data_IF_317689999121
#
_entry.id   IF_317689999121
#
_cell.length_a   1.000
_cell.length_b   1.000
_cell.length_c   1.000
_cell.angle_alpha   90.00
_cell.angle_beta   90.00
_cell.angle_gamma   90.00
#
_symmetry.space_group_name_H-M   'P 1'
#
loop_
_entity.id
_entity.type
_entity.pdbx_description
1 polymer ?
#
# COMPACT_ATOMS: atom_id res chain seq x y z
N UNK A 1 -5.38 -3.18 21.74
CA UNK A 1 -6.11 -3.02 20.50
C UNK A 1 -7.11 -3.04 20.09
N UNK A 2 -7.98 -3.35 21.08
CA UNK A 2 -9.95 -2.81 20.96
C UNK A 2 -10.01 -1.39 21.40
N UNK A 3 -9.69 -1.21 22.57
CA UNK A 3 -9.21 0.57 22.66
C UNK A 3 -8.98 1.03 22.00
N UNK A 4 -7.90 0.88 21.00
CA UNK A 4 -7.48 1.78 19.96
C UNK A 4 -8.36 1.46 18.28
N UNK A 5 -9.43 0.71 18.72
CA UNK A 5 -10.05 0.93 16.88
C UNK A 5 -10.82 2.28 16.89
N UNK A 6 -11.14 3.33 17.64
CA UNK A 6 -11.11 4.80 17.35
C UNK A 6 -10.57 5.18 16.55
N UNK A 7 -9.07 5.14 17.16
CA UNK A 7 -7.65 5.52 15.89
C UNK A 7 -7.35 4.96 14.42
N UNK A 8 -8.69 3.97 14.16
CA UNK A 8 -8.28 3.97 13.01
C UNK A 8 -7.71 4.35 11.46
N UNK A 9 -8.31 5.74 11.81
CA UNK A 9 -8.18 6.74 10.52
C UNK A 9 -6.42 7.26 10.82
N UNK A 10 -6.17 7.13 12.30
CA UNK A 10 -5.07 7.79 12.29
C UNK A 10 -4.14 7.15 11.76
N UNK A 11 -4.08 5.61 12.19
CA UNK A 11 -2.84 4.27 11.55
C UNK A 11 -2.72 4.76 10.24
N UNK A 12 -4.10 4.38 9.26
CA UNK A 12 -3.96 4.30 8.20
C UNK A 12 -3.42 5.31 7.61
N UNK A 13 -3.53 6.79 8.14
CA UNK A 13 -2.70 8.13 7.38
C UNK A 13 -1.45 7.88 7.65
N UNK A 14 -1.02 7.40 8.98
CA UNK A 14 0.60 7.02 9.35
C UNK A 14 0.94 6.04 8.22
N UNK A 15 0.44 4.90 7.86
CA UNK A 15 0.80 3.79 7.15
C UNK A 15 0.88 4.29 5.55
N UNK A 16 0.49 5.68 5.41
CA UNK A 16 0.36 6.19 4.19
C UNK A 16 -1.06 5.84 3.40
N UNK A 17 -1.39 5.40 3.31
CA UNK A 17 -2.98 4.79 2.98
C UNK A 17 -4.16 6.21 3.07
N UNK A 18 -4.20 6.92 1.68
CA UNK A 18 -5.34 7.64 1.55
C UNK A 18 -7.00 7.38 1.40
N UNK A 19 -7.78 8.10 1.60
CA UNK A 19 -9.26 8.37 1.82
C UNK A 19 -9.12 7.68 0.60
N UNK A 20 -9.89 5.84 0.10
CA UNK A 20 -10.90 5.57 -0.33
C UNK A 20 -10.02 4.35 -0.74
N UNK A 21 -8.24 4.13 -0.34
CA UNK A 21 -7.72 2.88 -0.45
C UNK A 21 -8.03 2.06 0.35
N UNK A 22 -7.38 0.72 -0.03
CA UNK A 22 -7.62 -0.68 0.92
C UNK A 22 -6.42 -0.95 1.56
N UNK A 23 -6.42 -1.08 2.44
CA UNK A 23 -4.78 -1.64 3.08
C UNK A 23 -4.69 -3.38 3.37
N UNK A 24 -3.95 -3.86 2.50
CA UNK A 24 -3.62 -5.58 2.53
C UNK A 24 -2.85 -5.59 3.51
N UNK A 25 -2.84 -6.26 4.57
CA UNK A 25 -1.71 -6.41 5.39
C UNK A 25 -1.08 -7.64 4.60
N UNK A 26 0.04 -8.16 4.45
CA UNK A 26 0.33 -9.36 4.45
C UNK A 26 1.15 -9.86 5.80
N UNK A 27 1.08 -11.00 6.65
CA UNK A 27 1.77 -11.44 7.72
C UNK A 27 2.43 -12.63 7.56
N UNK A 28 3.42 -13.13 8.16
CA UNK A 28 4.12 -14.41 7.87
C UNK A 28 4.79 -14.37 8.88
N UNK A 29 4.43 -15.48 9.46
CA UNK A 29 5.73 -16.13 11.02
C UNK A 29 6.70 -17.28 10.55
N UNK A 30 7.29 -17.31 11.05
CA UNK A 30 8.58 -17.90 11.32
C UNK A 30 9.36 -19.08 10.63
N UNK A 31 8.43 -20.52 10.46
CA UNK A 31 8.75 -22.00 10.42
C UNK A 31 8.63 -21.94 8.88
N UNK A 32 9.21 -22.88 8.49
CA UNK A 32 9.38 -23.66 7.41
C UNK A 32 7.96 -23.10 6.45
N UNK A 33 6.56 -23.79 7.03
CA UNK A 33 5.78 -23.85 6.23
C UNK A 33 4.49 -22.71 6.70
N UNK A 34 5.55 -21.66 6.64
CA UNK A 34 4.48 -20.01 6.97
C UNK A 34 4.73 -19.51 5.73
N UNK A 35 4.02 -18.18 5.53
CA UNK A 35 3.80 -17.64 4.06
C UNK A 35 5.16 -17.31 3.92
N UNK A 36 6.15 -17.10 4.20
CA UNK A 36 7.71 -16.52 4.02
C UNK A 36 8.58 -17.12 4.62
N UNK A 37 8.15 -18.74 4.05
CA UNK A 37 9.07 -19.75 4.75
C UNK A 37 10.05 -19.94 3.94
N UNK A 38 10.83 -21.40 4.02
CA UNK A 38 12.23 -22.09 3.51
C UNK A 38 12.08 -23.77 3.03
N UNK A 39 10.81 -23.71 2.91
CA UNK A 39 10.22 -25.23 2.66
C UNK A 39 9.79 -25.35 1.48
N UNK A 40 10.77 -24.54 0.46
CA UNK A 40 10.29 -24.87 -0.69
C UNK A 40 8.90 -24.46 -1.44
N UNK A 41 7.90 -24.13 -1.30
CA UNK A 41 6.66 -23.83 -1.51
C UNK A 41 6.56 -21.96 -1.08
N UNK A 42 7.46 -22.08 -1.10
CA UNK A 42 7.23 -20.22 -0.48
C UNK A 42 6.47 -19.26 -1.39
N UNK A 43 5.21 -18.88 -0.87
CA UNK A 43 3.93 -18.26 -1.45
C UNK A 43 4.49 -16.90 -1.43
N UNK A 44 4.79 -15.94 -0.50
CA UNK A 44 5.16 -14.68 -0.55
C UNK A 44 6.28 -14.20 -1.76
N UNK A 45 7.57 -14.49 -1.90
CA UNK A 45 8.17 -14.28 -3.15
C UNK A 45 7.28 -14.48 -4.33
N UNK A 46 6.64 -15.05 -4.63
CA UNK A 46 5.68 -15.22 -5.54
C UNK A 46 4.55 -14.21 -5.87
N UNK A 47 4.16 -14.38 -4.79
CA UNK A 47 2.68 -13.58 -4.32
C UNK A 47 2.92 -12.05 -4.58
N UNK A 48 4.24 -11.59 -3.75
CA UNK A 48 4.21 -9.81 -3.87
C UNK A 48 4.60 -9.17 -5.15
N UNK A 49 5.21 -9.92 -6.42
CA UNK A 49 4.79 -9.48 -7.34
C UNK A 49 3.99 -9.74 -8.30
N UNK A 50 2.97 -10.29 -7.89
CA UNK A 50 1.67 -10.24 -8.35
C UNK A 50 0.68 -9.08 -7.79
N UNK A 51 0.99 -9.02 -6.54
CA UNK A 51 0.24 -7.99 -5.25
C UNK A 51 0.41 -6.62 -6.19
N UNK A 52 1.58 -6.39 -6.72
CA UNK A 52 1.73 -5.19 -7.03
C UNK A 52 1.55 -4.88 -8.48
N UNK A 53 1.52 -6.14 -9.38
CA UNK A 53 0.48 -6.31 -10.49
C UNK A 53 -0.40 -6.17 -10.84
N UNK A 54 -1.49 -6.60 -10.10
CA UNK A 54 -3.08 -7.20 -9.75
C UNK A 54 -3.67 -6.04 -9.36
N UNK A 55 -3.04 -5.30 -8.07
CA UNK A 55 -3.56 -4.36 -7.39
C UNK A 55 -3.39 -2.71 -7.68
N UNK A 56 -4.87 -1.76 -8.19
CA UNK A 56 -4.56 -0.53 -8.63
C UNK A 56 -3.50 -0.39 -7.91
N UNK A 57 -2.45 0.87 -7.52
CA UNK A 57 -1.75 1.20 -6.57
C UNK A 57 -2.33 2.43 -6.24
N UNK A 58 -3.48 2.99 -6.96
CA UNK A 58 -4.69 3.87 -6.00
C UNK A 58 -5.78 3.57 -5.55
N UNK A 59 -5.90 2.64 -5.37
CA UNK A 59 -7.12 1.68 -4.90
C UNK A 59 -6.47 1.16 -3.60
N UNK A 60 -5.26 0.56 -3.36
CA UNK A 60 -4.82 -0.58 -3.08
C UNK A 60 -3.38 -0.12 -2.04
N UNK A 61 -3.49 -0.23 -0.90
CA UNK A 61 -1.70 0.13 -0.16
C UNK A 61 -1.55 -1.26 0.18
N UNK A 62 -0.50 -1.46 -0.17
CA UNK A 62 0.49 -3.31 0.93
C UNK A 62 1.43 -2.38 1.91
N UNK A 63 1.15 -3.71 2.75
CA UNK A 63 1.91 -3.39 3.58
C UNK A 63 2.38 -5.17 4.17
N UNK A 64 3.84 -5.07 4.54
CA UNK A 64 4.17 -6.76 5.32
C UNK A 64 4.46 -6.52 6.70
N UNK A 65 4.30 -7.45 7.30
CA UNK A 65 4.56 -7.77 8.53
C UNK A 65 5.13 -8.84 8.88
N UNK A 66 6.67 -9.32 9.11
CA UNK A 66 7.15 -10.24 9.05
C UNK A 66 7.79 -10.35 10.78
N UNK A 67 7.64 -11.56 11.10
CA UNK A 67 8.00 -12.38 12.24
C UNK A 67 9.30 -11.33 12.76
N UNK A 68 9.87 -11.75 14.26
CA UNK A 68 11.14 -11.25 14.45
C UNK A 68 12.17 -11.53 14.00
N UNK A 69 11.90 -13.39 14.31
CA UNK A 69 12.62 -14.33 14.15
C UNK A 69 13.23 -14.30 12.22
N UNK A 70 12.60 -14.06 11.39
CA UNK A 70 12.82 -13.78 10.13
C UNK A 70 13.63 -12.51 9.87
N UNK A 71 13.71 -11.88 10.59
CA UNK A 71 14.78 -10.46 10.25
C UNK A 71 15.60 -11.16 11.27
N UNK A 72 15.81 -11.58 12.50
CA UNK A 72 16.90 -12.22 12.88
C UNK A 72 17.85 -12.99 12.33
N UNK A 73 17.29 -14.43 12.02
CA UNK A 73 17.67 -15.03 11.09
C UNK A 73 18.79 -15.45 9.87
N UNK A 74 17.53 -14.48 9.19
CA UNK A 74 18.47 -14.15 7.86
C UNK A 74 18.92 -12.58 7.97
N UNK A 75 19.11 -11.85 9.25
CA UNK A 75 19.73 -10.10 8.83
C UNK A 75 18.75 -9.45 8.29
N UNK A 76 18.79 -8.10 8.74
CA UNK A 76 17.86 -7.02 8.45
C UNK A 76 18.20 -6.40 6.99
N UNK A 77 19.27 -6.54 6.28
CA UNK A 77 19.71 -6.47 4.91
C UNK A 77 19.12 -7.38 4.09
N UNK A 78 19.64 -8.36 4.11
CA UNK A 78 18.92 -9.64 3.65
C UNK A 78 17.80 -9.66 3.18
N UNK A 79 16.66 -9.49 4.22
CA UNK A 79 15.01 -9.55 3.89
C UNK A 79 14.61 -8.38 3.26
N UNK A 80 15.71 -6.82 3.60
CA UNK A 80 15.10 -5.55 2.96
C UNK A 80 15.45 -6.04 1.50
N UNK A 81 16.75 -6.61 1.10
CA UNK A 81 17.05 -6.99 -0.12
C UNK A 81 16.13 -8.05 -0.91
N UNK A 82 15.26 -9.08 -0.11
CA UNK A 82 14.55 -9.83 -0.88
C UNK A 82 13.36 -9.04 -1.40
N UNK A 83 12.38 -7.71 -0.46
CA UNK A 83 11.44 -7.22 -0.12
C UNK A 83 11.56 -5.85 -1.13
N UNK A 84 12.98 -5.75 -1.44
CA UNK A 84 13.52 -4.58 -2.68
C UNK A 84 12.11 -3.77 -3.64
N UNK A 85 12.39 -5.39 -4.41
CA UNK A 85 11.29 -5.04 -5.83
C UNK A 85 9.80 -4.22 -5.31
N UNK A 86 9.17 -5.08 -4.07
CA UNK A 86 7.60 -4.97 -3.72
C UNK A 86 7.93 -3.20 -3.00
N UNK A 87 8.63 -3.31 -2.23
CA UNK A 87 9.15 -2.00 -1.62
C UNK A 87 9.32 -0.56 -2.57
N UNK A 88 9.91 -0.71 -3.54
CA UNK A 88 9.81 -0.01 -4.79
C UNK A 88 8.53 0.05 -5.19
N UNK A 89 7.91 -0.75 -5.05
CA UNK A 89 6.20 -0.86 -6.09
C UNK A 89 5.67 0.02 -5.18
N UNK A 90 5.82 0.01 -3.60
CA UNK A 90 5.15 0.98 -2.81
C UNK A 90 4.36 0.27 -1.11
N UNK A 91 4.90 -1.08 -1.52
CA UNK A 91 5.04 -1.80 0.04
C UNK A 91 5.57 -1.31 1.52
N UNK A 92 5.23 -1.25 2.54
CA UNK A 92 4.98 -0.36 3.61
C UNK A 92 5.80 -2.15 4.54
N UNK A 93 7.14 -1.49 5.14
CA UNK A 93 7.29 -2.85 5.60
C UNK A 93 7.80 -2.66 6.90
N UNK A 94 6.55 -2.95 8.02
CA UNK A 94 6.51 -2.46 9.10
C UNK A 94 7.39 -3.20 10.18
N UNK A 95 7.95 -2.21 11.13
CA UNK A 95 8.85 -2.79 11.87
C UNK A 95 8.60 -4.24 12.76
N UNK A 96 9.29 -4.97 12.83
CA UNK A 96 9.70 -6.49 13.68
C UNK A 96 8.31 -6.27 14.55
N UNK A 97 8.81 -4.83 15.15
CA UNK A 97 8.87 -5.29 16.97
C UNK A 97 7.50 -3.95 17.22
N UNK A 98 7.87 -3.15 16.49
CA UNK A 98 6.69 -2.24 16.51
C UNK A 98 5.32 -1.91 15.78
N UNK A 99 4.55 -1.35 15.53
CA UNK A 99 3.95 -0.77 14.53
C UNK A 99 2.51 -1.86 13.83
N UNK A 100 3.29 -3.70 14.11
CA UNK A 100 1.92 -4.51 13.51
C UNK A 100 0.32 -4.40 14.17
N UNK A 101 0.43 -4.07 15.59
CA UNK A 101 -0.87 -4.05 16.02
C UNK A 101 -1.79 -3.01 15.49
N UNK A 102 -1.04 -1.81 14.91
CA UNK A 102 -1.63 -0.47 14.60
C UNK A 102 -1.72 -0.93 12.91
N UNK A 103 -0.99 -1.48 12.23
CA UNK A 103 -1.17 -2.09 11.13
C UNK A 103 -2.46 -3.30 11.28
N UNK A 104 -2.81 -3.90 11.46
CA UNK A 104 -4.08 -5.08 11.97
C UNK A 104 -5.06 -4.08 12.11
N UNK A 105 -5.46 -2.91 13.15
CA UNK A 105 -6.67 -1.81 13.11
C UNK A 105 -6.57 -1.65 12.14
N UNK A 106 -5.65 -0.62 11.41
CA UNK A 106 -5.73 -0.48 9.88
C UNK A 106 -6.44 -1.01 9.00
N UNK A 107 -5.91 -2.24 8.27
CA UNK A 107 -6.45 -2.95 7.53
C UNK A 107 -7.35 -3.27 6.94
N UNK A 108 -8.02 -3.31 5.94
CA UNK A 108 -9.00 -3.83 5.02
C UNK A 108 -9.38 -5.21 5.18
N UNK A 109 -8.10 -6.26 4.85
CA UNK A 109 -7.73 -7.36 4.76
C UNK A 109 -6.43 -7.66 5.10
N UNK A 110 -6.15 -9.29 5.56
CA UNK A 110 -5.09 -9.73 6.05
C UNK A 110 -4.88 -10.98 4.95
N UNK A 111 -3.83 -11.43 4.22
CA UNK A 111 -3.12 -12.44 3.86
C UNK A 111 -2.09 -12.68 5.01
N UNK A 112 -2.32 -14.26 5.14
CA UNK A 112 -1.61 -14.76 6.14
C UNK A 112 -1.44 -16.34 6.18
N UNK A 113 -0.30 -16.40 7.13
CA UNK A 113 -0.26 -18.04 7.66
C UNK A 113 -1.00 -18.43 8.75
N UNK A 114 -0.70 -19.59 9.13
CA UNK A 114 -1.51 -19.97 10.53
C UNK A 114 -1.04 -19.32 11.79
N UNK A 115 -0.15 -18.48 11.68
CA UNK A 115 0.51 -17.19 12.83
C UNK A 115 -0.44 -16.81 13.26
N UNK A 116 -0.01 -16.09 14.91
CA UNK A 116 -0.48 -15.54 15.70
C UNK A 116 -1.26 -14.14 15.23
N UNK A 117 -0.23 -13.31 14.62
CA UNK A 117 -0.69 -12.44 14.20
C UNK A 117 -2.22 -12.29 12.93
N UNK A 118 -1.70 -13.30 12.54
CA UNK A 118 -3.02 -13.76 11.53
C UNK A 118 -4.07 -13.80 12.51
N UNK A 119 -4.23 -14.74 13.28
CA UNK A 119 -4.79 -15.55 14.02
C UNK A 119 -5.63 -14.06 15.20
N UNK A 120 -5.25 -13.04 15.45
CA UNK A 120 -5.45 -11.72 16.21
C UNK A 120 -5.94 -10.86 15.11
N UNK A 121 -5.78 -11.22 13.49
CA UNK A 121 -6.38 -10.13 12.51
C UNK A 121 -7.81 -10.66 12.47
N UNK A 122 -8.18 -12.10 12.71
CA UNK A 122 -9.47 -12.71 12.58
C UNK A 122 -9.97 -12.08 14.00
N UNK A 123 -9.55 -12.55 14.87
CA UNK A 123 -10.11 -11.94 16.52
C UNK A 123 -10.47 -10.40 16.33
N UNK A 124 -10.02 -9.35 15.69
CA UNK A 124 -10.06 -7.86 15.12
C UNK A 124 -11.69 -7.90 14.20
N UNK A 125 -12.38 -9.83 13.82
CA UNK A 125 -13.34 -9.44 12.39
C UNK A 125 -12.52 -8.51 11.35
N UNK A 126 -11.08 -8.81 10.76
CA UNK A 126 -10.71 -8.19 9.53
C UNK A 126 -10.51 -9.39 8.61
N UNK A 127 -10.90 -9.35 7.62
CA UNK A 127 -10.86 -10.22 6.70
C UNK A 127 -9.85 -10.78 6.54
N UNK A 128 -9.86 -12.21 6.62
CA UNK A 128 -8.69 -12.99 6.32
C UNK A 128 -8.05 -14.10 5.31
N UNK A 129 -7.51 -14.02 4.68
CA UNK A 129 -7.04 -15.09 3.47
C UNK A 129 -5.77 -15.83 3.86
N UNK A 130 -5.93 -17.29 4.24
CA UNK A 130 -4.41 -18.18 4.20
C UNK A 130 -3.87 -18.35 3.04
N UNK A 131 -2.47 -18.08 2.97
CA UNK A 131 -2.07 -18.13 2.07
C UNK A 131 -0.73 -19.37 2.32
N UNK A 132 -0.66 -19.97 3.31
CA UNK A 132 -0.31 -20.52 4.13
C UNK A 132 -1.03 -21.06 5.21
N UNK A 133 -1.37 -22.81 5.38
CA UNK A 133 -2.23 -23.26 6.01
C UNK A 133 -1.86 -24.57 6.22
N UNK A 134 -0.59 -24.70 6.65
CA UNK A 134 -0.06 -26.36 7.52
C UNK A 134 -0.98 -26.77 8.90
N UNK A 135 -1.43 -27.89 8.63
CA UNK A 135 -2.39 -28.50 9.69
C UNK A 135 -1.19 -29.43 10.56
N UNK A 136 0.19 -30.17 9.97
CA UNK A 136 1.13 -30.99 10.63
C UNK A 136 1.20 -30.52 11.99
N UNK A 137 1.41 -29.77 12.09
CA UNK A 137 2.92 -28.53 13.24
C UNK A 137 1.60 -28.52 14.16
N UNK A 138 0.31 -28.31 14.19
CA UNK A 138 -0.88 -27.66 15.10
C UNK A 138 -1.28 -28.79 15.84
N UNK A 139 -1.69 -28.97 16.94
CA UNK A 139 -2.37 -29.72 17.54
C UNK A 139 -3.61 -29.38 17.25
N UNK A 140 -4.00 -31.04 16.72
CA UNK A 140 -5.50 -30.54 16.15
C UNK A 140 -6.68 -30.33 16.83
N UNK A 141 -6.97 -29.94 18.31
CA UNK A 141 -7.51 -29.81 19.36
C UNK A 141 -7.40 -28.23 19.67
N UNK A 142 -6.26 -27.43 18.77
CA UNK A 142 -6.17 -26.35 19.16
C UNK A 142 -6.82 -25.41 18.69
N UNK A 143 -7.50 -24.41 19.33
CA UNK A 143 -7.61 -23.55 18.56
C UNK A 143 -7.48 -22.77 16.90
N UNK A 144 -5.99 -22.88 17.31
CA UNK A 144 -5.54 -22.39 16.15
C UNK A 144 -5.19 -23.14 15.04
N UNK A 145 -5.67 -24.59 15.27
CA UNK A 145 -5.76 -25.69 13.89
C UNK A 145 -7.75 -25.58 13.20
N UNK A 146 -7.96 -25.28 14.74
CA UNK A 146 -9.91 -24.81 14.11
C UNK A 146 -10.25 -23.66 12.98
N UNK A 147 -9.19 -22.57 13.61
CA UNK A 147 -8.80 -21.43 13.10
C UNK A 147 -8.53 -21.86 11.47
N UNK A 148 -7.50 -22.43 11.46
CA UNK A 148 -6.49 -22.79 10.31
C UNK A 148 -7.70 -23.74 8.93
N UNK A 149 -8.86 -24.96 10.03
CA UNK A 149 -9.54 -25.82 9.03
C UNK A 149 -10.40 -24.81 8.51
N UNK A 150 -10.71 -23.35 9.25
CA UNK A 150 -12.34 -22.71 8.83
C UNK A 150 -11.96 -21.33 8.16
N UNK A 151 -10.80 -20.95 8.30
CA UNK A 151 -10.21 -19.84 7.63
C UNK A 151 -10.51 -20.34 5.86
N UNK A 152 -10.66 -18.64 5.40
CA UNK A 152 -10.87 -18.97 3.52
C UNK A 152 -9.48 -19.00 2.92
N UNK A 153 -8.56 -19.72 1.66
CA UNK A 153 -7.70 -19.95 1.76
C UNK A 153 -7.15 -18.84 0.22
N UNK A 154 -6.37 -18.34 -0.09
CA UNK A 154 -5.71 -18.07 -1.12
C UNK A 154 -5.32 -18.92 -2.31
N UNK A 155 -6.52 -18.98 -3.17
CA UNK A 155 -5.44 -19.75 -4.05
C UNK A 155 -4.92 -19.36 -5.20
N UNK A 156 -3.11 -19.55 -5.12
CA UNK A 156 -2.02 -18.97 -5.66
C UNK A 156 -2.03 -19.06 -7.20
N UNK A 157 -3.28 -19.87 -7.77
CA UNK A 157 -2.92 -19.62 -9.33
C UNK A 157 -4.08 -18.84 -9.98
N UNK A 158 -4.72 -18.42 -9.16
CA UNK A 158 -5.89 -17.39 -9.68
C UNK A 158 -5.71 -15.99 -9.32
N UNK A 159 -6.37 -14.71 -10.08
CA UNK A 159 -6.16 -13.82 -9.92
C UNK A 159 -6.35 -13.25 -8.49
N UNK A 160 -5.79 -12.16 -7.83
CA UNK A 160 -5.89 -11.83 -6.41
C UNK A 160 -6.77 -11.01 -6.20
N UNK A 161 -6.86 -10.34 -6.91
CA UNK A 161 -7.99 -9.22 -6.89
C UNK A 161 -9.69 -9.68 -6.79
N UNK A 162 -9.58 -10.46 -7.54
CA UNK A 162 -11.73 -10.88 -7.62
C UNK A 162 -11.31 -11.68 -6.37
N UNK A 163 -10.24 -12.61 -5.68
CA UNK A 163 -10.38 -13.23 -4.40
C UNK A 163 -10.70 -12.27 -3.39
N UNK A 164 -9.66 -11.00 -2.98
CA UNK A 164 -9.46 -10.01 -2.20
C UNK A 164 -11.20 -9.01 -2.10
N UNK A 165 -11.49 -9.08 -3.30
CA UNK A 165 -12.85 -8.26 -3.93
C UNK A 165 -14.26 -9.60 -3.49
N UNK A 166 -14.11 -11.20 -3.47
CA UNK A 166 -14.97 -11.64 -2.58
C UNK A 166 -15.41 -11.96 -1.33
N UNK A 167 -14.09 -12.04 -0.89
CA UNK A 167 -13.39 -12.15 0.74
C UNK A 167 -14.23 -11.48 1.20
N UNK A 168 -13.93 -9.42 1.06
CA UNK A 168 -14.81 -8.59 1.35
C UNK A 168 -16.31 -8.67 1.24
N UNK A 169 -16.99 -8.87 0.27
CA UNK A 169 -18.40 -8.78 0.02
C UNK A 169 -18.96 -10.12 0.27
N UNK A 170 -18.33 -11.21 0.86
CA UNK A 170 -18.93 -12.21 1.38
C UNK A 170 -18.34 -12.16 3.06
N UNK A 171 -17.91 -11.51 3.55
CA UNK A 171 -17.12 -11.50 4.99
C UNK A 171 -17.94 -11.55 5.81
N UNK A 172 -17.74 -12.89 6.80
CA UNK A 172 -18.35 -13.48 7.96
C UNK A 172 -17.07 -13.52 8.99
N UNK A 173 -17.42 -13.42 10.33
CA UNK A 173 -16.11 -13.63 10.62
C UNK A 173 -16.00 -14.95 10.94
N UNK A 174 -14.73 -15.50 11.09
CA UNK A 174 -14.50 -16.95 11.46
C UNK A 174 -14.76 -16.98 12.85
N UNK A 175 -15.71 -18.24 12.98
CA UNK A 175 -15.50 -18.57 14.92
C UNK A 175 -14.76 -19.01 15.39
N UNK A 176 -14.35 -18.65 16.68
CA UNK A 176 -13.76 -19.34 17.59
C UNK A 176 -11.89 -18.01 17.92
N UNK A 177 -11.57 -17.03 16.83
CA UNK A 177 -10.68 -16.59 17.64
C UNK A 177 -11.32 -15.02 18.23
N UNK A 178 -11.83 -14.58 18.32
CA UNK A 178 -12.22 -13.59 18.96
C UNK A 178 -12.76 -14.39 20.40
N UNK A 179 -13.46 -15.47 20.83
CA UNK A 179 -13.84 -15.93 22.16
C UNK A 179 -12.41 -16.43 22.51
N UNK A 180 -11.68 -17.14 21.49
CA UNK A 180 -9.83 -17.74 22.48
C UNK A 180 -9.24 -16.75 22.34
N UNK A 181 -9.10 -15.50 22.23
CA UNK A 181 -7.58 -14.67 22.52
C UNK A 181 -8.10 -13.92 23.58
N UNK A 182 -9.81 -13.77 23.86
CA UNK A 182 -10.04 -13.09 25.78
C UNK A 182 -11.47 -13.49 26.04
N UNK A 183 -11.55 -14.03 26.80
CA UNK A 183 -12.84 -14.41 27.62
C UNK A 183 -12.92 -13.28 28.23
N UNK A 184 -12.50 -12.56 28.14
CA UNK A 184 -12.69 -11.06 29.41
C UNK A 184 -11.92 -9.84 28.23
N UNK A 185 -12.74 -9.05 27.21
CA UNK A 185 -11.90 -8.46 26.84
C UNK A 185 -11.79 -6.84 27.08
N UNK A 186 -10.58 -6.34 27.63
CA UNK A 186 -10.81 -5.15 28.35
C UNK A 186 -9.78 -5.56 29.79
N UNK A 187 -9.93 -6.47 30.48
CA UNK A 187 -9.76 -6.93 31.81
C UNK A 187 -8.95 -7.26 31.77
N UNK A 188 -7.82 -7.93 30.65
CA UNK A 188 -6.46 -8.54 31.02
C UNK A 188 -5.61 -8.00 31.72
N UNK A 189 -5.44 -7.01 31.88
CA UNK A 189 -3.96 -6.27 32.30
C UNK A 189 -4.28 -6.20 34.07
N UNK A 190 -5.56 -5.76 33.99
CA UNK A 190 -6.47 -6.09 35.45
C UNK A 190 -6.09 -7.72 36.33
N UNK A 191 -6.38 -8.37 35.33
CA UNK A 191 -6.48 -10.06 36.14
C UNK A 191 -5.30 -9.97 36.06
N UNK A 192 -4.19 -10.01 35.12
CA UNK A 192 -3.06 -10.36 35.31
C UNK A 192 -2.08 -9.95 36.29
N UNK A 193 -2.03 -8.32 36.44
CA UNK A 193 -1.66 -7.90 37.42
C UNK A 193 -2.26 -8.56 39.14
N UNK A 194 -3.44 -8.56 38.95
CA UNK A 194 -3.74 -9.60 40.30
C UNK A 194 -3.12 -10.62 40.68
N UNK A 195 -3.07 -11.59 39.47
CA UNK A 195 -2.17 -12.81 39.19
C UNK A 195 -0.99 -12.62 39.62
N UNK A 196 -0.63 -12.05 39.23
CA UNK A 196 1.48 -11.98 39.14
C UNK A 196 1.78 -11.22 40.55
N UNK A 197 0.75 -10.23 41.18
CA UNK A 197 0.84 -10.02 43.09
C UNK A 197 0.83 -10.98 43.54
N UNK A 198 -0.37 -11.63 43.21
CA UNK A 198 -0.81 -13.03 44.69
C UNK A 198 0.13 -14.07 43.86
N UNK A 199 1.01 -14.25 42.72
CA UNK A 199 1.88 -15.14 42.99
C UNK A 199 3.01 -14.88 43.54
N UNK A 200 3.23 -13.72 43.34
CA UNK A 200 4.58 -13.42 44.50
C UNK A 200 4.98 -13.03 45.79
N UNK A 201 3.78 -12.83 46.48
CA UNK A 201 3.03 -13.18 47.84
C UNK A 201 3.48 -11.20 47.62
N UNK A 202 3.41 -10.34 47.29
CA UNK A 202 3.35 -9.06 47.73
C UNK A 202 2.19 -8.42 47.61
N UNK A 203 1.50 -7.23 48.35
CA UNK A 203 0.44 -6.56 48.48
C UNK A 203 0.07 -5.48 46.93
N UNK A 204 -0.35 -5.48 46.52
CA UNK A 204 -1.06 -5.42 45.15
C UNK A 204 -1.16 -3.80 45.39
N UNK A 205 -0.25 -3.04 43.97
CA UNK A 205 -0.19 -1.13 44.64
C UNK A 205 -1.67 -1.12 44.58
N UNK A 206 -2.50 0.32 45.23
CA UNK A 206 -3.29 0.72 45.12
C UNK A 206 -3.87 1.64 44.02
N UNK A 207 -2.92 1.50 42.69
CA UNK A 207 -3.13 2.54 41.51
C UNK A 207 -3.52 1.58 40.45
N UNK A 208 -4.61 1.94 39.69
CA UNK A 208 -4.54 0.98 38.23
C UNK A 208 -3.71 0.75 37.60
N UNK A 209 -3.35 -0.39 36.86
CA UNK A 209 -2.94 -1.18 35.89
C UNK A 209 -2.87 -0.37 34.72
N UNK A 210 -1.50 0.35 34.34
CA UNK A 210 -1.60 1.71 33.10
C UNK A 210 -1.36 0.97 31.94
N UNK A 211 -1.97 0.74 30.63
CA UNK A 211 -1.88 0.11 29.68
C UNK A 211 -1.40 1.46 28.23
N UNK A 212 -0.09 1.45 28.22
CA UNK A 212 0.29 2.82 27.48
C UNK A 212 -0.59 2.45 26.31
N UNK A 213 -0.95 3.73 25.90
CA UNK A 213 -1.68 3.54 24.35
C UNK A 213 -0.81 3.34 22.86
N UNK A 214 -1.68 3.01 21.97
CA UNK A 214 -0.63 2.19 21.11
C UNK A 214 -0.15 3.53 19.85
N UNK A 215 1.19 4.18 20.28
CA UNK A 215 1.62 4.54 19.47
C UNK A 215 1.24 5.13 17.90
N UNK A 216 1.55 6.16 17.28
CA UNK A 216 1.28 6.38 15.69
C UNK A 216 2.33 6.22 15.01
N UNK A 217 2.29 5.29 14.28
CA UNK A 217 3.99 4.72 13.55
C UNK A 217 4.32 5.58 12.83
N UNK A 218 5.57 5.79 12.70
CA UNK A 218 6.34 6.58 12.37
C UNK A 218 5.69 6.85 10.13
N UNK A 219 5.59 7.90 9.90
CA UNK A 219 4.90 8.37 8.39
C UNK A 219 6.14 8.61 7.69
N UNK A 220 5.79 7.56 6.97
CA UNK A 220 7.09 7.41 5.90
C UNK A 220 5.99 7.89 4.59
N UNK A 221 6.65 9.24 4.17
CA UNK A 221 5.69 8.82 2.51
C UNK A 221 6.17 8.01 1.64
N UNK A 222 5.54 7.48 0.86
CA UNK A 222 4.80 6.37 -0.30
C UNK A 222 6.00 7.03 -0.83
N UNK A 223 6.91 6.21 -1.60
CA UNK A 223 7.82 6.65 -2.68
C UNK A 223 8.12 5.38 -3.28
N UNK A 224 7.57 5.29 -4.51
CA UNK A 224 7.17 4.56 -5.51
C UNK A 224 8.34 4.89 -6.89
N UNK A 225 9.21 3.87 -6.96
CA UNK A 225 10.40 3.85 -7.75
C UNK A 225 10.29 2.70 -9.43
N UNK A 226 9.13 1.74 -8.71
CA UNK A 226 9.10 0.78 -9.69
C UNK A 226 8.64 1.67 -10.71
N UNK A 227 8.71 0.90 -11.94
CA UNK A 227 7.89 1.39 -12.99
C UNK A 227 6.35 1.17 -13.03
N UNK A 228 5.80 2.27 -13.79
CA UNK A 228 3.92 1.72 -13.09
C UNK A 228 3.55 1.69 -14.91
N UNK A 229 2.86 0.70 -15.06
CA UNK A 229 1.66 0.44 -16.17
C UNK A 229 0.81 1.18 -15.98
N UNK A 230 0.37 2.43 -16.60
CA UNK A 230 -0.77 3.20 -16.62
C UNK A 230 -1.87 2.85 -17.56
N UNK A 231 -2.73 2.87 -16.98
CA UNK A 231 -4.22 2.34 -17.96
C UNK A 231 -5.34 3.47 -17.93
N UNK A 232 -5.73 4.18 -18.94
CA UNK A 232 -6.49 5.61 -18.70
C UNK A 232 -7.48 5.00 -20.16
N UNK A 233 -8.74 5.84 -19.22
CA UNK A 233 -10.07 5.84 -20.30
C UNK A 233 -10.64 7.64 -20.56
N UNK A 234 -10.96 7.74 -21.30
CA UNK A 234 -11.34 9.03 -21.05
C UNK A 234 -13.01 8.67 -21.23
N UNK A 235 -13.76 9.04 -20.65
CA UNK A 235 -15.36 8.32 -20.15
C UNK A 235 -16.58 9.97 -21.27
N UNK A 236 -15.60 11.30 -20.58
CA UNK A 236 -16.16 12.79 -20.41
C UNK A 236 -15.37 13.46 -21.22
N UNK A 237 -16.28 15.04 -21.28
CA UNK A 237 -15.11 15.58 -21.22
C UNK A 237 -14.54 16.38 -20.19
N UNK A 238 -13.17 16.10 -20.38
CA UNK A 238 -12.58 16.84 -19.36
C UNK A 238 -12.54 15.81 -17.94
N UNK A 239 -12.70 14.69 -18.29
CA UNK A 239 -12.65 13.21 -17.66
C UNK A 239 -12.03 12.05 -17.98
N UNK A 240 -10.42 11.81 -16.79
CA UNK A 240 -9.80 10.58 -17.22
C UNK A 240 -10.00 9.80 -15.90
N UNK A 241 -10.02 8.64 -16.09
CA UNK A 241 -10.02 7.21 -15.45
C UNK A 241 -8.74 7.43 -15.29
N UNK A 242 -7.48 6.59 -14.35
CA UNK A 242 -6.06 6.48 -14.18
C UNK A 242 -6.31 4.50 -13.13
N UNK A 243 -5.45 4.42 -13.59
CA UNK A 243 -5.34 2.55 -12.81
C UNK A 243 -4.23 2.58 -13.09
N UNK A 244 -3.29 2.23 -12.07
CA UNK A 244 -1.54 2.54 -12.58
C UNK A 244 -1.77 1.09 -11.45
N UNK A 245 -0.26 0.47 -12.02
CA UNK A 245 0.35 -0.57 -11.73
C UNK A 245 1.67 -1.31 -11.11
N UNK A 246 2.40 -1.64 -10.66
CA UNK A 246 3.59 -1.75 -10.14
C UNK A 246 4.12 -3.10 -10.97
N UNK A 247 4.63 -2.83 -12.13
CA UNK A 247 5.03 -3.85 -12.47
C UNK A 247 4.95 -3.94 -14.05
N UNK A 248 6.01 -4.10 -14.94
CA UNK A 248 5.67 -4.62 -16.13
C UNK A 248 5.18 -5.72 -16.60
N UNK A 249 5.07 -6.70 -15.65
CA UNK A 249 4.85 -8.47 -16.63
C UNK A 249 3.30 -8.72 -16.39
N UNK A 250 2.31 -7.74 -15.79
CA UNK A 250 0.99 -8.08 -15.72
C UNK A 250 0.12 -6.93 -17.02
N UNK A 251 -0.18 -7.89 -17.81
CA UNK A 251 -1.05 -6.88 -18.62
C UNK A 251 -2.77 -6.77 -18.08
N UNK A 252 -3.13 -5.76 -17.48
CA UNK A 252 -4.40 -5.81 -17.00
C UNK A 252 -5.09 -5.94 -18.44
N UNK A 253 -6.35 -6.82 -17.79
CA UNK A 253 -7.89 -6.87 -18.85
C UNK A 253 -8.53 -5.69 -18.73
N UNK A 254 -8.46 -4.98 -19.82
CA UNK A 254 -9.41 -3.75 -19.96
C UNK A 254 -9.57 -2.72 -20.90
N UNK A 255 -10.17 -2.56 -21.30
CA UNK A 255 -10.52 -1.19 -22.41
C UNK A 255 -10.04 0.15 -21.81
N UNK A 256 -8.40 0.03 -22.48
CA UNK A 256 -7.59 1.63 -22.22
C UNK A 256 -6.87 1.72 -22.76
N UNK A 257 -6.44 3.39 -23.07
CA UNK A 257 -4.92 3.54 -23.53
C UNK A 257 -3.97 3.25 -22.43
N UNK A 258 -2.67 2.91 -22.59
CA UNK A 258 -1.66 2.47 -21.61
C UNK A 258 -0.74 3.41 -22.24
N UNK A 259 0.08 3.82 -20.98
CA UNK A 259 1.15 3.99 -20.93
C UNK A 259 2.27 3.85 -19.80
N UNK A 260 3.55 3.87 -19.86
CA UNK A 260 4.61 3.91 -19.01
C UNK A 260 5.03 4.99 -18.25
N UNK A 261 4.52 4.94 -16.91
CA UNK A 261 5.13 6.25 -15.96
C UNK A 261 6.17 5.78 -15.27
N UNK A 262 7.08 6.52 -15.06
CA UNK A 262 8.62 5.70 -14.87
C UNK A 262 9.02 7.16 -13.47
N UNK A 263 9.39 6.36 -12.43
CA UNK A 263 10.44 7.45 -11.19
C UNK A 263 11.98 7.63 -11.54
N UNK A 264 12.24 8.51 -11.76
CA UNK A 264 13.43 8.81 -12.57
C UNK A 264 14.70 7.92 -11.71
N UNK A 265 14.96 7.70 -10.36
CA UNK A 265 14.90 6.93 -9.21
C UNK A 265 15.45 5.61 -9.84
N UNK A 266 14.24 5.33 -10.87
CA UNK A 266 14.17 4.13 -11.10
C UNK A 266 15.63 3.16 -11.37
N UNK A 267 15.42 1.21 -10.73
CA UNK A 267 16.41 0.92 -11.12
C UNK A 267 16.47 -0.22 -12.61
N UNK A 268 15.26 0.38 -12.81
CA UNK A 268 14.90 -0.47 -14.23
C UNK A 268 15.11 1.29 -15.73
N UNK A 269 16.00 0.81 -16.21
CA UNK A 269 16.97 1.82 -17.01
C UNK A 269 16.21 1.35 -18.44
N UNK A 270 15.51 0.36 -18.84
CA UNK A 270 15.08 0.18 -19.90
C UNK A 270 13.44 0.75 -20.24
N UNK A 271 12.94 0.46 -18.93
CA UNK A 271 11.62 1.01 -18.74
C UNK A 271 11.85 2.63 -18.54
N UNK A 272 13.31 3.48 -18.04
CA UNK A 272 13.20 4.61 -18.10
C UNK A 272 13.64 5.52 -19.20
N UNK A 273 14.30 4.77 -20.64
CA UNK A 273 14.22 5.14 -21.07
C UNK A 273 13.31 4.93 -22.45
N UNK A 274 12.14 4.20 -22.36
CA UNK A 274 10.79 4.03 -23.03
C UNK A 274 9.50 4.61 -22.30
N UNK A 275 10.20 5.84 -20.74
CA UNK A 275 9.23 6.08 -20.61
C UNK A 275 8.14 7.32 -21.10
N UNK A 276 6.95 7.11 -20.90
CA UNK A 276 5.68 7.75 -21.30
C UNK A 276 5.79 9.15 -20.97
N UNK A 277 5.64 8.91 -19.42
CA UNK A 277 5.92 10.07 -18.48
C UNK A 277 7.39 10.11 -17.40
N UNK A 278 7.68 10.89 -17.11
CA UNK A 278 9.11 10.98 -16.06
C UNK A 278 8.76 11.40 -14.88
N UNK A 279 8.79 10.40 -13.83
CA UNK A 279 7.62 11.70 -12.39
C UNK A 279 9.38 11.88 -11.27
N UNK A 280 9.26 12.95 -10.58
CA UNK A 280 9.50 12.99 -9.37
C UNK A 280 8.82 13.55 -8.26
N UNK A 281 9.10 13.26 -7.15
CA UNK A 281 9.12 13.68 -5.84
C UNK A 281 10.23 14.51 -4.74
N UNK A 282 9.43 15.91 -4.58
CA UNK A 282 10.51 16.84 -3.83
C UNK A 282 10.29 18.10 -3.46
N UNK A 283 11.19 18.23 -3.40
CA UNK A 283 10.88 20.16 -2.52
C UNK A 283 10.70 20.75 -3.64
N UNK A 284 10.26 22.29 -3.86
CA UNK A 284 10.54 22.89 -5.14
C UNK A 284 11.72 23.39 -5.48
N UNK A 285 12.44 24.23 -4.24
CA UNK A 285 13.84 24.63 -4.12
C UNK A 285 14.54 23.69 -3.53
N UNK A 286 15.00 22.42 -4.15
CA UNK A 286 15.95 21.21 -3.51
C UNK A 286 17.62 21.47 -4.59
N UNK A 287 17.85 22.09 -4.22
CA UNK A 287 19.18 22.64 -4.57
C UNK A 287 20.00 21.84 -5.39
N UNK A 288 19.83 20.11 -5.25
CA UNK A 288 20.13 19.19 -6.24
C UNK A 288 19.61 19.67 -7.44
N UNK A 289 18.47 19.86 -7.67
CA UNK A 289 17.92 19.67 -9.06
C UNK A 289 17.38 20.98 -9.71
N UNK A 290 17.75 22.03 -8.77
CA UNK A 290 17.08 23.07 -9.41
C UNK A 290 15.39 23.34 -9.19
N UNK A 291 14.91 24.19 -9.96
CA UNK A 291 13.47 24.59 -9.93
C UNK A 291 13.06 23.12 -10.34
N UNK A 292 11.60 23.01 -10.21
CA UNK A 292 10.91 22.04 -11.14
C UNK A 292 10.96 22.20 -12.94
N UNK A 293 11.00 23.65 -12.97
CA UNK A 293 11.01 24.23 -14.73
C UNK A 293 12.34 23.44 -15.11
N UNK A 294 13.60 23.73 -14.57
CA UNK A 294 14.55 23.51 -15.03
C UNK A 294 14.65 21.61 -14.59
N UNK A 295 14.56 21.06 -14.02
CA UNK A 295 14.72 19.72 -13.65
C UNK A 295 14.18 19.20 -14.98
N UNK A 296 12.79 19.43 -14.93
CA UNK A 296 11.72 19.04 -16.43
C UNK A 296 12.31 18.99 -17.66
N UNK A 297 12.82 19.92 -17.70
CA UNK A 297 13.39 20.55 -19.41
C UNK A 297 14.90 19.56 -19.29
N UNK A 298 15.75 19.45 -18.53
CA UNK A 298 16.60 18.60 -18.36
C UNK A 298 16.53 17.13 -18.60
N UNK A 299 15.34 16.54 -17.94
CA UNK A 299 14.64 15.31 -18.22
C UNK A 299 14.11 14.83 -19.56
N UNK A 300 13.26 16.08 -20.59
CA UNK A 300 12.73 15.49 -21.80
C UNK A 300 14.00 15.56 -22.44
N UNK A 301 14.95 16.24 -22.01
CA UNK A 301 16.57 16.05 -23.43
C UNK A 301 17.14 15.45 -22.96
N UNK A 302 17.31 14.76 -21.92
CA UNK A 302 18.04 13.40 -21.61
C UNK A 302 17.20 12.14 -22.17
N UNK A 303 15.66 12.37 -22.41
CA UNK A 303 14.88 11.54 -22.75
C UNK A 303 13.91 11.58 -23.38
N UNK A 304 14.34 11.67 -24.83
CA UNK A 304 13.84 11.96 -26.44
C UNK A 304 12.34 11.45 -26.20
N UNK A 305 12.02 9.89 -25.98
CA UNK A 305 10.55 9.43 -26.07
C UNK A 305 9.97 9.90 -25.07
N UNK A 306 10.22 10.19 -24.05
CA UNK A 306 9.37 10.96 -22.92
C UNK A 306 8.58 12.21 -23.30
N UNK A 307 7.23 11.58 -22.96
CA UNK A 307 6.37 12.75 -23.70
C UNK A 307 6.13 14.36 -22.99
N UNK A 308 5.91 13.88 -21.44
CA UNK A 308 6.06 14.79 -20.37
C UNK A 308 6.86 13.76 -19.07
N UNK A 309 7.18 15.41 -18.46
CA UNK A 309 8.00 15.31 -16.99
C UNK A 309 6.87 15.93 -16.04
N UNK A 310 7.36 15.18 -15.00
CA UNK A 310 6.32 16.01 -13.56
C UNK A 310 7.10 15.68 -12.34
N UNK A 311 7.30 16.98 -11.92
CA UNK A 311 7.53 17.52 -10.53
C UNK A 311 6.65 17.36 -9.19
N UNK A 312 6.05 16.27 -8.66
CA UNK A 312 5.44 16.64 -7.20
C UNK A 312 5.81 17.50 -6.32
N UNK A 313 5.54 18.27 -6.22
CA UNK A 313 6.09 19.68 -5.03
C UNK A 313 5.38 19.33 -3.90
N UNK A 314 4.19 18.44 -3.80
CA UNK A 314 3.45 18.55 -2.59
C UNK A 314 2.51 17.60 -2.67
N UNK A 315 1.46 17.29 -1.53
CA UNK A 315 0.53 16.23 -2.15
C UNK A 315 -0.67 16.53 -2.67
N UNK A 316 -0.41 17.75 -3.03
CA UNK A 316 -1.74 18.30 -3.50
C UNK A 316 -1.60 19.49 -4.99
N UNK A 317 0.14 19.31 -5.45
CA UNK A 317 0.34 20.26 -6.34
C UNK A 317 1.98 19.37 -7.30
N UNK A 318 1.69 19.49 -8.62
CA UNK A 318 2.78 19.20 -9.42
C UNK A 318 2.78 19.89 -10.26
N UNK A 319 4.30 20.00 -10.84
CA UNK A 319 4.68 21.15 -12.33
C UNK A 319 4.70 19.85 -13.30
N UNK A 320 4.47 20.23 -14.60
CA UNK A 320 4.61 19.36 -15.90
C UNK A 320 4.53 20.11 -16.50
N UNK A 321 5.94 19.47 -17.54
CA UNK A 321 6.51 20.09 -19.03
C UNK A 321 6.32 18.92 -19.67
N UNK A 322 5.35 19.72 -21.03
CA UNK A 322 4.74 19.01 -22.30
C UNK A 322 6.39 18.55 -23.11
N UNK A 323 6.63 17.96 -23.91
CA UNK A 323 7.70 18.04 -24.82
C UNK A 323 7.84 19.12 -25.67
N UNK A 324 6.57 19.98 -26.14
CA UNK A 324 6.42 20.89 -26.75
C UNK A 324 7.37 22.17 -26.46
N UNK A 325 7.77 21.91 -25.02
CA UNK A 325 8.20 23.27 -23.63
C UNK A 325 7.62 23.78 -22.80
N UNK A 326 6.17 23.32 -22.87
CA UNK A 326 4.55 24.38 -21.98
C UNK A 326 5.25 23.49 -21.10
N UNK A 327 4.74 24.57 -20.11
CA UNK A 327 4.84 24.31 -18.40
C UNK A 327 3.10 24.47 -18.02
N UNK A 328 2.62 23.28 -17.24
CA UNK A 328 1.10 23.49 -16.65
C UNK A 328 1.46 23.19 -14.84
N UNK A 329 0.94 23.77 -13.82
CA UNK A 329 0.76 22.94 -12.64
C UNK A 329 -0.85 22.90 -12.76
N UNK A 330 -0.33 21.57 -11.74
CA UNK A 330 -1.53 21.22 -11.63
C UNK A 330 -1.84 21.18 -9.79
N UNK A 331 -3.10 21.31 -9.81
CA UNK A 331 -3.68 21.47 -7.97
C UNK A 331 -4.85 20.61 -8.08
N UNK A 332 -4.63 19.68 -7.10
CA UNK A 332 -5.98 19.30 -6.28
C UNK A 332 -6.87 20.25 -5.17
N UNK A 333 -8.22 20.80 -5.42
CA UNK A 333 -9.10 21.00 -4.45
C UNK A 333 -8.33 20.50 -3.35
N UNK A 334 -8.89 21.51 -2.17
CA UNK A 334 -8.88 21.29 -0.39
C UNK A 334 -9.99 20.01 -0.19
N UNK A 335 -8.92 19.41 0.41
CA UNK A 335 -9.65 17.99 0.79
C UNK A 335 -9.33 16.62 -0.46
N UNK A 336 -9.04 16.91 -1.50
CA UNK A 336 -8.30 16.22 -1.98
C UNK A 336 -7.20 15.36 -1.94
N UNK A 337 -7.15 13.75 -2.25
CA UNK A 337 -6.55 12.89 -1.89
C UNK A 337 -6.25 11.87 -3.11
N UNK A 338 -5.85 12.41 -3.77
CA UNK A 338 -4.92 11.74 -5.25
C UNK A 338 -3.84 12.36 -5.07
N UNK A 339 -2.93 11.20 -5.39
CA UNK A 339 -1.57 11.23 -6.17
C UNK A 339 -1.37 12.31 -7.49
N UNK A 340 -0.70 13.14 -7.33
CA UNK A 340 -0.61 14.40 -7.84
C UNK A 340 0.53 13.92 -9.54
N UNK A 341 1.31 12.40 -8.99
CA UNK A 341 1.71 11.57 -10.39
C UNK A 341 0.28 11.04 -10.54
N UNK A 342 -0.75 10.69 -10.49
CA UNK A 342 -2.13 10.34 -11.25
C UNK A 342 -2.29 11.33 -12.17
N UNK A 343 -2.32 12.54 -11.45
CA UNK A 343 -2.83 13.88 -12.63
C UNK A 343 -2.02 14.00 -13.63
N UNK A 344 -0.74 13.87 -13.56
CA UNK A 344 -0.05 13.69 -14.37
C UNK A 344 -0.14 12.89 -15.76
N UNK A 345 -0.26 11.22 -14.89
CA UNK A 345 -0.67 10.45 -16.72
C UNK A 345 -2.15 10.92 -17.02
N UNK A 346 -2.95 11.41 -16.26
CA UNK A 346 -4.55 11.92 -17.03
C UNK A 346 -4.29 12.78 -17.96
N UNK A 347 -2.97 14.17 -17.42
CA UNK A 347 -2.70 15.00 -18.61
C UNK A 347 -2.34 14.28 -19.81
N UNK A 348 -1.21 13.81 -19.51
CA UNK A 348 -0.63 12.28 -20.73
C UNK A 348 -1.57 11.74 -21.97
N UNK A 349 -2.52 11.12 -21.10
CA UNK A 349 -3.37 10.50 -21.79
C UNK A 349 -4.64 11.47 -22.32
N UNK A 350 -5.19 13.07 -21.56
CA UNK A 350 -5.64 13.93 -22.57
C UNK A 350 -4.89 14.36 -23.90
N UNK A 351 -3.79 14.32 -23.93
CA UNK A 351 -3.10 14.88 -25.20
C UNK A 351 -2.96 13.74 -26.05
N UNK A 352 -2.66 12.69 -25.20
CA UNK A 352 -2.45 11.40 -26.88
C UNK A 352 -3.50 11.34 -26.99
N UNK A 353 -4.85 11.44 -26.60
CA UNK A 353 -5.98 11.66 -27.65
C UNK A 353 -6.73 12.31 -28.04
N UNK A 354 -5.04 13.46 -28.18
CA UNK A 354 -5.10 14.78 -29.81
C UNK A 354 -6.29 16.09 -29.27
N UNK A 355 -6.00 15.80 -27.60
CA UNK A 355 -7.24 16.97 -27.19
C UNK A 355 -5.98 18.10 -26.92
N UNK A 356 -6.69 19.69 -26.77
CA UNK A 356 -5.26 20.40 -26.76
C UNK A 356 -5.33 20.82 -25.07
N UNK A 357 -4.11 21.43 -24.73
CA UNK A 357 -3.94 21.57 -23.37
C UNK A 357 -4.24 22.91 -23.30
N UNK A 358 -4.69 23.84 -24.03
CA UNK A 358 -5.49 25.03 -23.45
C UNK A 358 -7.14 24.95 -23.03
N UNK A 359 -7.66 23.72 -23.15
CA UNK A 359 -8.97 22.86 -22.56
C UNK A 359 -8.78 22.54 -21.31
N UNK A 360 -7.94 21.90 -20.97
CA UNK A 360 -7.48 21.57 -19.47
C UNK A 360 -7.21 23.26 -18.73
N UNK A 361 -6.36 23.94 -18.85
CA UNK A 361 -5.99 25.60 -19.02
C UNK A 361 -7.88 26.42 -18.55
N UNK A 362 -8.54 25.96 -19.50
CA UNK A 362 -10.07 26.83 -19.39
C UNK A 362 -10.96 26.13 -18.79
N UNK A 363 -10.65 24.88 -18.55
CA UNK A 363 -12.19 23.86 -17.46
C UNK A 363 -11.34 23.22 -16.56
N UNK A 364 -10.11 23.02 -16.06
CA UNK A 364 -9.52 21.71 -15.42
C UNK A 364 -9.66 20.71 -15.60
N UNK A 365 -9.27 19.61 -14.95
CA UNK A 365 -9.43 17.83 -15.33
C UNK A 365 -10.33 17.26 -14.42
N UNK A 366 -10.70 16.52 -14.14
CA UNK A 366 -11.47 15.52 -13.57
C UNK A 366 -10.66 14.12 -13.53
N UNK A 367 -9.83 13.48 -12.67
CA UNK A 367 -9.03 12.75 -12.58
C UNK A 367 -9.76 11.62 -11.27
N UNK A 368 -10.21 10.58 -12.25
CA UNK A 368 -10.94 9.30 -11.23
C UNK A 368 -9.92 8.01 -10.66
N UNK A 369 -9.35 7.96 -9.97
CA UNK A 369 -8.69 6.94 -9.46
C UNK A 369 -9.69 5.77 -8.52
N UNK A 370 -10.10 4.90 -8.74
CA UNK A 370 -10.79 3.71 -8.15
C UNK A 370 -12.59 4.44 -8.25
N UNK A 371 -12.83 4.92 -7.10
CA UNK A 371 -14.62 5.06 -7.20
C UNK A 371 -14.56 6.61 -6.87
N UNK A 372 -13.32 7.18 -6.85
CA UNK A 372 -13.01 8.55 -6.33
C UNK A 372 -12.95 9.38 -7.79
N UNK A 373 -13.57 10.78 -7.44
CA UNK A 373 -13.24 11.75 -8.71
C UNK A 373 -12.97 12.84 -8.00
N UNK A 374 -12.09 13.34 -8.47
CA UNK A 374 -10.87 14.97 -7.93
C UNK A 374 -10.56 15.28 -9.15
N UNK A 375 -11.19 17.17 -8.91
CA UNK A 375 -11.41 18.19 -9.29
C UNK A 375 -9.39 18.64 -9.58
N UNK A 376 -8.74 18.75 -10.36
CA UNK A 376 -7.80 19.15 -10.55
C UNK A 376 -8.02 20.46 -11.60
N UNK A 377 -7.16 22.16 -10.87
CA UNK A 377 -7.15 23.16 -11.36
C UNK A 377 -5.71 22.99 -12.22
N UNK A 378 -5.53 22.88 -13.50
CA UNK A 378 -4.55 23.37 -14.88
C UNK A 378 -4.38 24.88 -14.82
N UNK A 379 -2.80 25.18 -14.80
CA UNK A 379 -3.29 26.59 -14.57
C UNK A 379 -1.42 26.76 -15.63
N UNK A 380 -0.92 27.87 -16.04
CA UNK A 380 0.12 27.64 -17.07
C UNK A 380 1.41 28.21 -16.02
N UNK A 381 2.10 27.19 -15.80
CA UNK A 381 3.11 27.48 -15.52
C UNK A 381 3.97 28.62 -15.41
N UNK A 382 5.27 28.91 -14.62
CA UNK A 382 6.20 30.41 -15.43
C UNK A 382 7.59 29.28 -14.89
N UNK A 383 8.56 29.53 -15.56
CA UNK A 383 9.35 28.86 -15.98
C UNK A 383 10.75 29.89 -14.94
#
# INVERSE_FOLDING_TARGET
>A
MLAARPYRERFRRALGVRHGQRLVVLNSTWNPESLFGDGGDDVLPSLLPRLSAELPADEYRLAAILHPNIWHGHGPGQVRAWLDRARRGGLALIDPLEGWRQALIAADAVIGDHGAVTYYAAALGTPVLLGAAPLSGLDPLSPAADFVRRAPRLDPCAPVLPQLVSLRAEHSPVPGPQEFTSSLPGESAVRLRELFYDLMDVPEPSWPALLEPLPLPLYEPVSRTAPLRVLTRLPGACEVVVERYAGAAYEPEGDGEAHTAVHEDTRDLDALGLADVILRYGAPDDPRLGSPAKWSAEVLDLHPHCALAAYVTGPDACTVRLREGRLLRLASGPGADVDPAACASAVHAWLAAGNPPDTLVAQGLIVRTGTAGHRITVTPGTG
#
